data_IF_952589121512
#
_entry.id   IF_952589121512
#
_cell.length_a   1.000
_cell.length_b   1.000
_cell.length_c   1.000
_cell.angle_alpha   90.00
_cell.angle_beta   90.00
_cell.angle_gamma   90.00
#
_symmetry.space_group_name_H-M   'P 1'
#
loop_
_entity.id
_entity.type
_entity.pdbx_description
1 polymer ?
#
# COMPACT_ATOMS: atom_id res chain seq x y z
N UNK A 1 -3.48 28.22 39.55
CA UNK A 1 -2.91 27.14 39.09
C UNK A 1 -3.03 26.96 36.96
N UNK A 2 -2.58 27.43 36.61
CA UNK A 2 -2.05 27.24 34.86
C UNK A 2 -2.53 25.99 34.44
N UNK A 3 -3.36 25.51 34.78
CA UNK A 3 -3.61 24.16 33.70
C UNK A 3 -3.26 24.30 32.12
N UNK A 4 -2.00 23.69 31.71
CA UNK A 4 -1.35 23.45 30.59
C UNK A 4 -2.01 22.09 30.22
N UNK A 5 -2.97 22.10 29.24
CA UNK A 5 -3.66 20.37 28.70
C UNK A 5 -2.12 20.69 27.33
N UNK A 6 -1.39 19.50 27.64
CA UNK A 6 -0.65 19.33 26.26
C UNK A 6 -1.63 17.99 25.66
N UNK A 7 -2.45 18.26 24.65
CA UNK A 7 -3.42 17.46 24.10
C UNK A 7 -2.68 17.91 22.81
N UNK A 8 -1.76 17.18 21.86
CA UNK A 8 -0.94 17.36 20.74
C UNK A 8 0.15 16.57 20.47
N UNK A 9 0.51 15.87 21.32
CA UNK A 9 1.89 15.07 20.75
C UNK A 9 2.32 13.72 20.61
N UNK A 10 0.49 12.97 21.06
CA UNK A 10 0.71 11.32 20.36
C UNK A 10 -0.27 11.11 18.87
N UNK A 11 -0.37 11.84 18.09
CA UNK A 11 -0.83 11.33 16.66
C UNK A 11 0.56 11.18 15.60
N UNK A 12 1.54 12.20 15.72
CA UNK A 12 2.47 12.28 15.09
C UNK A 12 3.42 10.86 15.53
N UNK A 13 3.96 10.53 16.59
CA UNK A 13 4.76 9.54 17.14
C UNK A 13 3.57 7.91 16.43
N UNK A 14 2.23 8.17 16.72
CA UNK A 14 2.07 7.09 16.01
C UNK A 14 2.06 6.48 14.71
N UNK A 15 1.71 8.02 13.58
CA UNK A 15 1.27 7.57 12.11
C UNK A 15 3.02 6.90 12.26
N UNK A 16 4.14 7.82 12.35
CA UNK A 16 5.24 7.13 12.26
C UNK A 16 5.59 5.44 12.80
N UNK A 17 5.00 5.16 13.59
CA UNK A 17 5.14 3.33 14.21
C UNK A 17 4.71 3.31 12.74
N UNK A 18 3.36 3.33 11.93
CA UNK A 18 2.72 2.87 11.22
C UNK A 18 3.26 3.01 9.99
N UNK A 19 4.07 3.75 9.48
CA UNK A 19 4.88 4.07 8.52
C UNK A 19 6.41 3.29 8.67
N UNK A 20 6.93 3.02 9.63
CA UNK A 20 8.12 1.69 9.98
C UNK A 20 7.56 0.71 9.50
N UNK A 21 6.18 0.29 10.48
CA UNK A 21 5.72 -1.39 10.19
C UNK A 21 5.45 -1.47 8.81
N UNK A 22 5.47 -0.71 8.21
CA UNK A 22 4.64 -0.79 6.77
C UNK A 22 5.66 -0.66 5.70
N UNK A 23 6.72 -0.38 6.14
CA UNK A 23 8.22 -0.42 5.55
C UNK A 23 8.68 -2.01 5.67
N UNK A 24 8.50 -2.52 6.91
CA UNK A 24 8.87 -3.46 7.81
C UNK A 24 7.92 -4.61 7.03
N UNK A 25 7.13 -4.71 6.87
CA UNK A 25 6.36 -5.39 6.26
C UNK A 25 6.52 -5.39 4.68
N UNK A 26 6.46 -4.71 4.14
CA UNK A 26 6.71 -4.74 2.46
C UNK A 26 8.21 -5.09 2.50
N UNK A 27 9.27 -4.68 3.43
CA UNK A 27 10.56 -5.48 3.39
C UNK A 27 10.87 -6.70 3.34
N UNK A 28 10.13 -7.42 4.08
CA UNK A 28 10.02 -9.01 4.51
C UNK A 28 9.26 -9.45 3.51
N UNK A 29 7.93 -9.22 3.19
CA UNK A 29 7.19 -9.85 2.12
C UNK A 29 7.69 -9.66 0.96
N UNK A 30 8.50 -9.04 0.54
CA UNK A 30 9.35 -8.70 -1.28
C UNK A 30 10.18 -9.97 -1.10
N UNK A 31 10.80 -10.56 -0.23
CA UNK A 31 11.32 -11.89 -0.95
C UNK A 31 10.66 -13.40 -0.82
N UNK A 32 9.63 -13.15 -0.19
CA UNK A 32 9.03 -14.07 -0.19
C UNK A 32 7.55 -13.82 -1.50
N UNK A 33 7.63 -13.18 -2.32
CA UNK A 33 6.92 -13.46 -3.91
C UNK A 33 5.49 -13.50 -3.20
N UNK A 34 5.19 -12.35 -1.47
CA UNK A 34 3.92 -12.27 -1.93
C UNK A 34 2.88 -10.97 -2.14
N UNK A 35 3.93 -10.06 -2.83
CA UNK A 35 3.48 -8.88 -2.84
C UNK A 35 3.37 -8.75 -4.36
N UNK A 36 1.91 -8.26 -4.75
CA UNK A 36 2.07 -7.98 -6.40
C UNK A 36 2.05 -6.32 -6.45
N UNK A 37 2.06 -5.76 -7.54
CA UNK A 37 2.88 -4.05 -7.37
C UNK A 37 2.32 -4.27 -9.20
N UNK A 38 0.79 -2.93 -8.86
CA UNK A 38 0.38 -2.57 -10.30
C UNK A 38 -1.19 -2.52 -10.07
N UNK A 39 -1.55 -1.94 -10.67
CA UNK A 39 -3.13 -1.47 -10.48
C UNK A 39 -3.88 -2.74 -11.26
N UNK A 40 -3.31 -3.12 -12.63
CA UNK A 40 -3.50 -3.88 -13.20
C UNK A 40 -3.85 -5.36 -12.16
N UNK A 41 -2.82 -5.81 -12.51
CA UNK A 41 -2.10 -6.72 -11.92
C UNK A 41 -2.86 -7.38 -10.38
N UNK A 42 -2.76 -5.98 -9.54
CA UNK A 42 -3.83 -5.64 -8.13
C UNK A 42 -5.15 -6.18 -8.36
N UNK A 43 -6.04 -5.68 -9.13
CA UNK A 43 -7.33 -5.83 -9.94
C UNK A 43 -7.48 -7.27 -10.60
N UNK A 44 -6.48 -7.70 -11.16
CA UNK A 44 -6.42 -9.29 -11.85
C UNK A 44 -6.38 -10.34 -10.23
N UNK A 45 -5.15 -10.01 -9.31
CA UNK A 45 -5.00 -10.59 -8.53
C UNK A 45 -6.60 -10.89 -7.23
N UNK A 46 -7.34 -9.67 -7.11
CA UNK A 46 -8.46 -9.68 -6.47
C UNK A 46 -9.60 -10.43 -6.95
N UNK A 47 -9.86 -10.25 -8.32
CA UNK A 47 -11.07 -10.97 -9.32
C UNK A 47 -10.04 -12.46 -9.11
N UNK A 48 -9.36 -13.04 -9.12
CA UNK A 48 -9.48 -14.90 -9.06
C UNK A 48 -9.27 -14.95 -7.53
N UNK A 49 -8.22 -14.46 -6.68
CA UNK A 49 -8.63 -14.86 -5.10
C UNK A 49 -8.30 -13.51 -4.21
N UNK A 50 -9.33 -12.69 -3.80
CA UNK A 50 -9.61 -11.67 -2.81
C UNK A 50 -9.25 -12.11 -1.49
N UNK A 51 -9.51 -13.33 -1.08
CA UNK A 51 -9.48 -13.84 0.27
C UNK A 51 -8.04 -14.12 1.08
N UNK A 52 -7.40 -14.24 -0.15
CA UNK A 52 -5.56 -14.25 0.22
C UNK A 52 -4.83 -12.69 0.30
N UNK A 53 -5.78 -11.68 -0.17
CA UNK A 53 -5.36 -10.32 0.03
C UNK A 53 -5.38 -10.03 1.27
N UNK A 54 -4.44 -9.29 2.22
CA UNK A 54 -4.52 -8.71 3.44
C UNK A 54 -4.60 -7.67 3.20
N UNK A 55 -3.74 -7.10 2.70
CA UNK A 55 -3.78 -5.24 2.32
C UNK A 55 -3.61 -5.39 1.31
N UNK A 56 -3.83 -3.79 1.01
CA UNK A 56 -4.11 -3.21 -0.24
C UNK A 56 -3.39 -1.64 0.08
N UNK A 57 -2.22 -1.66 -0.80
CA UNK A 57 -1.70 0.40 -0.48
C UNK A 57 -2.39 0.91 -1.91
N UNK A 58 -2.74 2.05 -2.09
CA UNK A 58 -3.03 2.80 -2.87
C UNK A 58 -2.27 4.24 -2.88
N UNK A 59 -1.49 4.16 -3.71
CA UNK A 59 -0.08 5.28 -3.71
C UNK A 59 -0.56 6.00 -5.00
N UNK A 60 -1.12 7.97 -4.70
CA UNK A 60 -1.68 9.07 -5.46
C UNK A 60 -0.79 9.44 -5.20
N UNK A 61 -0.35 10.93 -6.41
CA UNK A 61 0.09 11.69 -6.46
C UNK A 61 -0.88 13.34 -6.66
N UNK A 62 -0.15 14.20 -6.95
CA UNK A 62 -1.07 15.15 -7.03
C UNK A 62 -1.11 15.26 -8.92
N UNK A 63 -0.35 14.71 -9.51
CA UNK A 63 -0.57 15.00 -11.00
C UNK A 63 -1.62 13.75 -11.52
N UNK A 64 -1.78 12.45 -10.19
CA UNK A 64 -2.46 11.50 -10.92
C UNK A 64 -3.90 11.79 -10.66
N UNK A 65 -4.34 12.97 -10.18
CA UNK A 65 -5.99 13.16 -9.71
C UNK A 65 -6.24 13.59 -11.15
N UNK A 66 -5.22 14.38 -12.05
CA UNK A 66 -5.46 14.81 -13.58
C UNK A 66 -6.59 13.44 -14.34
N UNK A 67 -5.89 11.88 -13.95
CA UNK A 67 -5.67 10.93 -15.09
C UNK A 67 -7.22 10.17 -14.35
N UNK A 68 -8.48 10.77 -15.22
CA UNK A 68 -10.08 10.26 -14.99
C UNK A 68 -9.64 8.72 -14.95
N UNK A 69 -9.05 8.40 -15.88
CA UNK A 69 -9.31 6.42 -15.98
C UNK A 69 -8.57 5.98 -14.52
N UNK A 70 -7.26 6.30 -14.28
CA UNK A 70 -7.07 6.12 -13.34
C UNK A 70 -7.81 6.32 -11.55
N UNK A 71 -8.05 7.27 -11.72
CA UNK A 71 -8.98 7.25 -10.29
C UNK A 71 -10.45 6.52 -10.44
N UNK A 72 -10.85 5.91 -11.95
CA UNK A 72 -11.58 4.90 -12.02
C UNK A 72 -11.30 3.80 -11.57
N UNK A 73 -10.29 3.00 -11.52
CA UNK A 73 -9.17 2.01 -11.33
C UNK A 73 -9.72 1.80 -9.60
N UNK A 74 -9.34 3.54 -9.04
CA UNK A 74 -9.13 3.52 -7.88
C UNK A 74 -9.98 3.22 -7.15
N UNK A 75 -11.30 4.19 -7.59
CA UNK A 75 -12.81 4.15 -7.34
C UNK A 75 -13.24 2.57 -7.21
N UNK A 76 -13.03 1.47 -8.03
CA UNK A 76 -13.73 0.11 -8.43
C UNK A 76 -12.48 -0.73 -6.99
N UNK A 77 -11.28 -0.40 -6.94
CA UNK A 77 -10.88 -1.45 -6.46
C UNK A 77 -10.81 -1.09 -4.81
N UNK A 78 -10.73 0.16 -4.41
CA UNK A 78 -11.64 0.35 -2.99
C UNK A 78 -12.71 0.21 -3.00
N UNK A 79 -13.60 0.44 -3.78
CA UNK A 79 -15.12 -0.19 -3.37
C UNK A 79 -15.16 -2.46 -3.37
N UNK A 80 -14.19 -2.64 -4.11
CA UNK A 80 -13.95 -4.00 -4.10
C UNK A 80 -13.35 -4.45 -3.13
N UNK A 81 -11.97 -3.73 -2.27
CA UNK A 81 -11.92 -3.88 -1.30
C UNK A 81 -12.27 -3.78 0.30
N UNK A 82 -13.50 -2.82 0.00
CA UNK A 82 -14.01 -2.55 1.07
C UNK A 82 -15.39 -3.72 0.95
N UNK A 83 -16.13 -4.18 -0.12
CA UNK A 83 -16.69 -5.50 0.08
C UNK A 83 -16.99 -6.29 0.55
N UNK A 84 -14.90 -6.74 0.24
CA UNK A 84 -14.29 -8.02 0.75
C UNK A 84 -13.33 -7.76 2.35
N UNK A 85 -13.97 -6.90 2.74
CA UNK A 85 -13.34 -6.71 3.75
C UNK A 85 -11.33 -6.32 4.20
N UNK A 86 -10.99 -6.40 2.48
CA UNK A 86 -9.75 -5.85 2.70
C UNK A 86 -9.26 -4.84 3.22
N UNK A 87 -7.86 -4.39 3.86
CA UNK A 87 -7.35 -3.27 4.19
C UNK A 87 -6.88 -2.48 3.49
N UNK A 88 -7.18 -1.39 3.45
CA UNK A 88 -6.63 -0.85 2.09
C UNK A 88 -5.93 0.50 2.94
N UNK A 89 -4.74 1.05 2.54
CA UNK A 89 -3.79 2.05 3.07
C UNK A 89 -4.11 2.99 1.85
N UNK A 90 -3.63 4.10 2.40
CA UNK A 90 -3.74 5.71 1.03
C UNK A 90 -2.42 5.81 1.51
N UNK A 91 -1.49 5.97 0.70
CA UNK A 91 0.27 6.58 0.52
C UNK A 91 0.40 7.28 -0.11
N UNK A 92 0.83 9.16 0.03
CA UNK A 92 1.23 10.11 -0.74
C UNK A 92 2.40 10.24 -1.23
N UNK A 93 3.48 9.24 -0.47
CA UNK A 93 4.93 9.26 -1.08
C UNK A 93 5.35 8.07 -1.99
N UNK A 94 4.96 8.14 -3.01
CA UNK A 94 5.42 7.29 -4.37
C UNK A 94 6.78 6.84 -4.51
N UNK A 95 7.70 8.12 -4.02
CA UNK A 95 9.21 7.57 -3.66
C UNK A 95 9.51 7.14 -2.58
N UNK A 96 8.91 7.26 -1.73
CA UNK A 96 9.53 6.19 -0.32
C UNK A 96 9.40 5.34 -0.98
N UNK A 97 8.37 4.61 -0.94
CA UNK A 97 7.37 3.25 -1.45
C UNK A 97 8.34 2.68 -2.90
N UNK A 98 8.88 3.43 -4.05
CA UNK A 98 9.80 3.21 -4.52
C UNK A 98 10.64 2.74 -4.23
N UNK A 99 11.95 3.28 -3.60
CA UNK A 99 12.61 3.00 -3.02
C UNK A 99 12.64 1.89 -1.87
N UNK A 100 11.66 1.41 -1.11
CA UNK A 100 11.34 0.25 -0.54
C UNK A 100 11.24 -0.93 -1.83
N UNK A 101 10.51 -0.74 -2.50
CA UNK A 101 10.44 -1.82 -3.60
C UNK A 101 11.35 -1.60 -4.71
N UNK A 102 12.13 -0.91 -5.09
CA UNK A 102 13.29 -1.32 -5.58
C UNK A 102 14.18 -2.28 -5.63
N UNK A 103 14.01 -2.51 -4.31
CA UNK A 103 14.99 -4.31 -4.28
C UNK A 103 14.14 -5.36 -5.40
N UNK A 104 13.18 -4.87 -5.74
CA UNK A 104 12.92 -6.05 -7.01
C UNK A 104 12.38 -5.41 -8.21
N UNK A 105 13.64 -5.90 -8.87
CA UNK A 105 13.59 -5.11 -10.71
C UNK A 105 14.13 -6.72 -11.00
N UNK A 106 13.91 -6.78 -12.48
CA UNK A 106 14.22 -6.11 -13.69
C UNK A 106 13.08 -5.59 -14.43
N UNK A 107 13.75 -4.65 -15.36
CA UNK A 107 13.30 -4.41 -16.68
C UNK A 107 12.10 -3.32 -16.79
N UNK A 108 13.11 -2.01 -17.00
CA UNK A 108 12.58 -1.10 -18.46
C UNK A 108 11.37 -0.48 -18.31
N UNK A 109 10.37 -0.23 -17.93
CA UNK A 109 9.13 -0.19 -17.81
C UNK A 109 8.73 0.90 -16.67
N UNK A 110 8.11 1.98 -16.63
CA UNK A 110 7.35 2.67 -15.91
C UNK A 110 6.20 1.74 -14.72
N UNK A 111 6.98 1.27 -14.01
CA UNK A 111 6.01 0.62 -13.06
C UNK A 111 5.55 1.58 -12.24
N UNK A 112 4.25 0.72 -12.15
CA UNK A 112 2.67 1.35 -11.91
C UNK A 112 2.98 1.07 -10.54
N UNK A 113 3.47 1.99 -9.68
CA UNK A 113 3.35 2.18 -8.46
C UNK A 113 1.84 2.34 -7.37
N UNK A 114 0.99 2.53 -8.43
CA UNK A 114 0.06 3.33 -7.90
C UNK A 114 -1.01 2.40 -7.14
N UNK A 115 -1.20 1.21 -6.96
CA UNK A 115 -1.32 0.04 -6.23
C UNK A 115 0.12 -1.23 -5.67
N UNK A 116 -0.14 -1.30 -4.43
CA UNK A 116 0.67 -2.54 -3.86
C UNK A 116 -0.49 -3.63 -3.58
N UNK A 117 -0.52 -4.95 -3.27
CA UNK A 117 -1.29 -5.93 -2.83
C UNK A 117 -0.72 -6.50 -1.96
N UNK A 118 -0.65 -6.99 -0.67
CA UNK A 118 0.10 -7.75 -0.31
C UNK A 118 -0.94 -9.01 0.40
N UNK A 119 -0.61 -10.23 -0.10
CA UNK A 119 -1.13 -11.27 -0.25
C UNK A 119 -0.85 -12.04 0.96
N UNK A 120 -1.28 -13.36 1.78
CA UNK A 120 -1.17 -13.89 2.79
C UNK A 120 0.49 -14.63 2.55
N UNK A 121 1.34 -13.83 2.77
CA UNK A 121 2.79 -14.30 3.05
C UNK A 121 2.65 -15.47 4.27
N UNK A 122 3.96 -16.55 3.98
CA UNK A 122 4.27 -17.95 4.70
C UNK A 122 5.26 -16.79 5.48
N UNK A 123 5.52 -16.22 6.00
CA UNK A 123 6.83 -15.26 6.69
C UNK A 123 6.91 -16.40 7.43
N UNK A 124 8.22 -17.01 7.14
CA UNK A 124 9.00 -18.19 8.03
C UNK A 124 9.41 -17.14 8.52
N UNK A 125 9.28 -16.24 9.99
CA UNK A 125 10.33 -15.60 11.11
C UNK A 125 11.18 -16.99 11.80
N UNK A 126 11.91 -16.85 11.10
CA UNK A 126 13.68 -17.73 11.26
C UNK A 126 14.11 -16.94 12.21
#
# INVERSE_FOLDING_TARGET
MTFEDPCGENATERMDSVEQALEELLTAALPQGCITVGVYEAAKSLNVDPDNVVLCLLATDEEDVKDVALQIHFTLIQAFCCENDINILRVNNMRRLAEILEGVKPGGESMDLHCVLVTVCVISFS
#
